data_IF_518821143677
#
_entry.id   IF_518821143677
#
_cell.length_a   1.000
_cell.length_b   1.000
_cell.length_c   1.000
_cell.angle_alpha   90.00
_cell.angle_beta   90.00
_cell.angle_gamma   90.00
#
_symmetry.space_group_name_H-M   'P 1'
#
loop_
_entity.id
_entity.type
_entity.pdbx_description
1 polymer ?
#
# COMPACT_ATOMS: atom_id res chain seq x y z
N UNK A 1 -22.53 -50.66 -31.15
CA UNK A 1 -21.75 -49.21 -30.51
C UNK A 1 -22.24 -49.18 -29.14
N UNK A 2 -21.14 -48.85 -28.15
CA UNK A 2 -21.74 -49.02 -26.82
C UNK A 2 -21.83 -47.60 -25.87
N UNK A 3 -23.24 -47.76 -25.28
CA UNK A 3 -23.90 -46.32 -24.93
C UNK A 3 -22.33 -45.61 -23.86
N UNK A 4 -22.04 -46.61 -23.02
CA UNK A 4 -19.97 -46.39 -22.98
C UNK A 4 -19.25 -45.62 -23.59
N UNK A 5 -19.52 -45.91 -25.19
CA UNK A 5 -18.27 -45.00 -26.21
C UNK A 5 -18.98 -44.22 -25.81
N UNK A 6 -20.09 -43.17 -26.30
CA UNK A 6 -20.48 -42.11 -26.19
C UNK A 6 -20.37 -41.15 -24.96
N UNK A 7 -20.58 -41.71 -24.29
CA UNK A 7 -20.36 -40.81 -22.73
C UNK A 7 -19.06 -40.79 -22.08
N UNK A 8 -17.69 -41.44 -23.08
CA UNK A 8 -16.63 -41.35 -23.00
C UNK A 8 -16.24 -39.79 -24.02
N UNK A 9 -16.35 -39.99 -25.57
CA UNK A 9 -16.82 -39.23 -26.09
C UNK A 9 -17.21 -37.82 -25.39
N UNK A 10 -18.47 -38.01 -24.63
CA UNK A 10 -19.08 -36.63 -23.94
C UNK A 10 -17.77 -36.00 -23.56
N UNK A 11 -17.65 -36.59 -22.31
CA UNK A 11 -16.43 -36.17 -21.17
C UNK A 11 -15.19 -35.49 -21.54
N UNK A 12 -14.80 -36.49 -22.82
CA UNK A 12 -13.42 -35.83 -23.23
C UNK A 12 -13.48 -34.58 -24.26
N UNK A 13 -14.98 -34.46 -24.65
CA UNK A 13 -15.51 -33.43 -25.65
C UNK A 13 -15.64 -31.58 -24.59
N UNK A 14 -16.40 -32.43 -23.51
CA UNK A 14 -16.58 -31.45 -22.32
C UNK A 14 -15.40 -31.06 -20.95
N UNK A 15 -14.65 -31.99 -21.17
CA UNK A 15 -13.47 -31.62 -19.79
C UNK A 15 -12.78 -30.24 -20.57
N UNK A 16 -13.40 -29.71 -19.23
CA UNK A 16 -12.66 -27.69 -19.46
C UNK A 16 -10.78 -28.38 -19.62
N UNK A 17 -10.15 -28.09 -19.89
CA UNK A 17 -8.52 -28.38 -19.97
C UNK A 17 -8.33 -27.20 -19.05
N UNK A 18 -7.20 -27.96 -18.52
CA UNK A 18 -6.26 -27.29 -17.19
C UNK A 18 -5.86 -25.81 -18.11
N UNK A 19 -5.60 -25.59 -19.18
CA UNK A 19 -5.37 -24.88 -19.98
C UNK A 19 -6.31 -23.55 -19.86
N UNK A 20 -7.80 -24.05 -20.33
CA UNK A 20 -8.90 -23.47 -20.12
C UNK A 20 -8.76 -22.07 -18.96
N UNK A 21 -9.11 -23.52 -18.05
CA UNK A 21 -9.09 -23.09 -16.87
C UNK A 21 -8.49 -21.88 -16.05
N UNK A 22 -6.93 -22.08 -16.75
CA UNK A 22 -6.34 -20.88 -16.55
C UNK A 22 -6.19 -19.64 -16.85
N UNK A 23 -6.31 -19.67 -18.13
CA UNK A 23 -6.78 -18.87 -18.89
C UNK A 23 -8.21 -17.95 -18.67
N UNK A 24 -8.93 -18.66 -18.04
CA UNK A 24 -10.41 -17.58 -17.67
C UNK A 24 -9.80 -17.44 -15.96
N UNK A 25 -9.21 -18.01 -15.43
CA UNK A 25 -9.32 -17.42 -14.01
C UNK A 25 -8.01 -15.87 -14.12
N UNK A 26 -7.19 -16.12 -15.28
CA UNK A 26 -5.94 -14.82 -15.66
C UNK A 26 -6.66 -13.82 -16.21
N UNK A 27 -7.93 -14.35 -16.80
CA UNK A 27 -9.03 -13.31 -17.66
C UNK A 27 -9.55 -12.33 -16.79
N UNK A 28 -10.19 -13.07 -15.58
CA UNK A 28 -11.04 -13.06 -14.37
C UNK A 28 -10.15 -11.97 -13.56
N UNK A 29 -8.97 -12.02 -13.38
CA UNK A 29 -7.73 -11.51 -13.15
C UNK A 29 -7.46 -10.30 -13.11
N UNK A 30 -7.05 -10.77 -14.28
CA UNK A 30 -7.03 -9.40 -15.25
C UNK A 30 -7.66 -8.08 -15.12
N UNK A 31 -8.62 -8.25 -15.00
CA UNK A 31 -9.79 -7.13 -14.70
C UNK A 31 -9.65 -6.79 -12.88
N UNK A 32 -9.17 -7.24 -12.22
CA UNK A 32 -8.73 -7.26 -10.75
C UNK A 32 -6.95 -6.73 -10.68
N UNK A 33 -6.66 -6.43 -12.03
CA UNK A 33 -5.14 -6.29 -11.95
C UNK A 33 -5.06 -5.28 -12.44
N UNK A 34 -6.25 -4.75 -13.62
CA UNK A 34 -6.39 -2.88 -13.47
C UNK A 34 -6.49 -1.96 -13.09
N UNK A 35 -7.60 -2.27 -12.00
CA UNK A 35 -7.79 -1.34 -10.68
C UNK A 35 -6.57 -0.81 -9.84
N UNK A 36 -5.03 -1.31 -10.06
CA UNK A 36 -4.12 -1.38 -9.33
C UNK A 36 -3.18 -0.41 -9.86
N UNK A 37 -3.43 0.24 -11.25
CA UNK A 37 -2.97 1.07 -12.09
C UNK A 37 -3.18 2.94 -11.92
N UNK A 38 -2.97 2.93 -11.05
CA UNK A 38 -2.49 4.36 -10.64
C UNK A 38 -1.87 4.66 -9.57
N UNK A 39 -0.68 4.44 -9.29
CA UNK A 39 0.38 4.63 -8.17
C UNK A 39 0.54 6.16 -7.94
N UNK A 40 -0.76 7.20 -8.08
CA UNK A 40 -0.41 8.34 -8.13
C UNK A 40 -1.65 9.70 -7.75
N UNK A 41 -2.62 8.67 -7.65
CA UNK A 41 -3.77 9.11 -7.12
C UNK A 41 -4.14 9.32 -5.74
N UNK A 42 -3.37 8.93 -5.08
CA UNK A 42 -3.60 9.21 -3.18
C UNK A 42 -3.10 10.26 -2.74
N UNK A 43 -1.67 10.77 -3.18
CA UNK A 43 -1.42 12.02 -3.08
C UNK A 43 -2.22 13.14 -3.44
N UNK A 44 -2.59 13.02 -4.56
CA UNK A 44 -3.43 14.54 -5.25
C UNK A 44 -4.30 15.16 -4.52
N UNK A 45 -5.03 14.75 -3.01
CA UNK A 45 -5.75 15.08 -2.34
C UNK A 45 -5.57 15.44 -0.84
N UNK A 46 -4.19 14.93 -0.76
CA UNK A 46 -3.72 14.80 0.59
C UNK A 46 -3.67 16.65 1.18
N UNK A 47 -5.14 17.21 2.22
CA UNK A 47 -5.19 18.40 2.67
C UNK A 47 -3.90 18.81 3.64
N UNK A 48 -2.80 19.31 3.21
CA UNK A 48 -2.12 19.93 4.06
C UNK A 48 -3.00 20.44 5.72
N UNK A 49 -2.64 20.10 6.67
CA UNK A 49 -3.68 20.19 7.71
C UNK A 49 -3.11 21.92 8.20
N UNK A 50 -4.32 22.56 8.24
CA UNK A 50 -4.27 24.03 8.75
C UNK A 50 -3.86 24.38 9.69
N UNK A 51 -4.11 23.31 10.66
CA UNK A 51 -2.95 23.31 11.50
C UNK A 51 -1.01 23.29 11.48
N UNK A 52 -0.43 24.46 11.22
CA UNK A 52 0.80 24.31 11.18
C UNK A 52 2.24 23.65 12.23
N UNK A 53 1.33 22.30 12.52
CA UNK A 53 2.10 21.51 13.49
C UNK A 53 2.68 20.46 12.74
N UNK A 54 3.95 20.11 12.81
CA UNK A 54 4.79 18.71 12.81
C UNK A 54 4.11 17.69 13.36
N UNK A 55 3.94 16.86 13.03
CA UNK A 55 3.19 15.64 13.78
C UNK A 55 4.23 14.66 12.75
N UNK A 56 4.89 13.75 13.82
CA UNK A 56 5.71 12.72 13.18
C UNK A 56 5.37 11.27 13.74
N UNK A 57 5.68 10.40 12.92
CA UNK A 57 5.51 9.01 13.16
C UNK A 57 6.21 8.40 12.54
N UNK A 58 6.85 7.11 13.23
CA UNK A 58 8.23 7.09 13.01
C UNK A 58 8.21 5.53 13.51
N UNK A 59 9.50 4.48 12.39
CA UNK A 59 9.60 3.17 13.11
C UNK A 59 10.50 3.24 13.85
N UNK A 60 11.25 1.99 14.81
CA UNK A 60 12.21 2.01 16.08
C UNK A 60 13.33 1.34 15.20
N UNK A 61 13.80 2.07 13.73
CA UNK A 61 15.09 2.09 12.92
C UNK A 61 15.69 2.69 12.33
N UNK A 62 16.99 2.93 12.13
CA UNK A 62 17.96 4.02 12.26
C UNK A 62 17.46 4.90 10.91
N UNK A 63 16.99 4.69 9.92
CA UNK A 63 16.13 6.20 9.24
C UNK A 63 15.89 6.76 9.33
N UNK A 64 14.52 6.80 10.66
CA UNK A 64 14.28 7.47 11.26
C UNK A 64 15.22 8.83 12.12
N UNK A 65 16.43 8.53 11.88
CA UNK A 65 17.44 9.56 13.00
C UNK A 65 17.17 10.69 12.18
N UNK A 66 17.22 11.08 10.99
CA UNK A 66 16.79 12.48 10.81
C UNK A 66 16.22 13.27 11.13
N UNK A 67 14.79 12.83 11.59
CA UNK A 67 13.43 13.26 11.97
C UNK A 67 13.89 13.25 13.48
N UNK A 68 14.22 11.85 14.31
CA UNK A 68 14.71 12.26 15.75
C UNK A 68 15.24 13.04 16.45
N UNK A 69 16.26 13.06 15.17
CA UNK A 69 17.57 14.69 15.84
C UNK A 69 17.19 15.95 15.46
N UNK A 70 16.50 16.31 14.11
CA UNK A 70 16.01 16.96 14.05
C UNK A 70 15.16 17.83 15.26
N UNK A 71 14.11 17.05 15.46
CA UNK A 71 13.35 17.06 16.83
C UNK A 71 14.10 17.32 18.22
N UNK A 72 15.12 16.36 18.49
CA UNK A 72 15.48 16.67 19.72
C UNK A 72 16.69 17.69 19.48
N UNK A 73 16.80 18.44 18.78
CA UNK A 73 17.82 19.47 18.50
C UNK A 73 17.15 20.21 18.54
N UNK A 74 16.08 20.54 18.15
CA UNK A 74 15.30 22.02 17.89
C UNK A 74 15.73 22.47 16.39
N UNK A 75 15.39 21.39 15.36
CA UNK A 75 15.92 22.43 14.16
C UNK A 75 14.73 22.53 13.58
N UNK A 76 13.05 21.82 13.91
CA UNK A 76 12.29 22.38 13.51
C UNK A 76 11.68 23.23 13.98
N UNK A 77 11.84 23.64 15.21
CA UNK A 77 11.80 25.36 16.16
C UNK A 77 12.53 26.30 15.33
N UNK A 78 13.61 26.41 14.95
CA UNK A 78 14.74 27.21 14.71
C UNK A 78 14.27 27.68 13.08
N UNK A 79 13.45 26.86 12.52
CA UNK A 79 12.82 27.00 11.33
C UNK A 79 11.68 27.74 11.55
N UNK A 80 10.92 27.37 12.69
CA UNK A 80 9.66 28.56 12.99
C UNK A 80 8.61 27.54 12.78
N UNK A 81 8.86 26.17 12.72
CA UNK A 81 7.91 25.02 12.48
C UNK A 81 7.62 24.53 14.28
N UNK A 82 6.32 24.64 14.72
CA UNK A 82 6.00 23.79 15.93
C UNK A 82 6.12 22.15 15.94
N UNK A 83 7.08 21.32 16.38
CA UNK A 83 6.74 20.38 16.11
C UNK A 83 6.28 19.61 17.26
N UNK A 84 5.27 18.29 17.59
CA UNK A 84 4.81 17.22 18.54
C UNK A 84 5.98 16.20 18.87
N UNK A 85 5.93 16.17 19.83
CA UNK A 85 6.70 14.82 20.34
C UNK A 85 6.63 13.46 19.16
N UNK A 86 7.69 12.99 18.62
CA UNK A 86 7.45 12.05 17.72
C UNK A 86 6.80 10.95 18.15
N UNK A 87 6.03 9.99 17.36
CA UNK A 87 5.04 8.88 17.89
C UNK A 87 5.79 7.71 17.53
N UNK A 88 5.89 6.59 18.31
CA UNK A 88 6.70 5.17 17.73
C UNK A 88 5.66 4.38 17.47
N UNK A 89 5.31 3.93 16.13
CA UNK A 89 4.54 3.07 15.27
C UNK A 89 5.55 1.60 15.55
N UNK A 90 4.75 0.64 15.48
CA UNK A 90 5.01 -0.78 15.38
C UNK A 90 4.52 -1.48 14.02
N UNK A 91 5.22 -1.12 12.86
CA UNK A 91 4.73 -1.71 11.70
C UNK A 91 4.73 -0.89 10.51
N UNK A 92 4.71 -1.08 9.38
CA UNK A 92 4.21 -0.37 7.81
C UNK A 92 2.66 0.11 7.81
N UNK A 93 2.18 -1.31 8.26
CA UNK A 93 0.75 -0.44 7.92
C UNK A 93 0.34 0.61 8.76
N UNK A 94 0.11 0.32 10.07
CA UNK A 94 -0.27 1.58 10.82
C UNK A 94 0.33 2.73 10.87
N UNK A 95 1.23 3.01 10.18
CA UNK A 95 2.03 4.08 10.30
C UNK A 95 1.92 4.36 8.48
N UNK A 96 1.69 3.73 7.70
CA UNK A 96 0.72 3.92 6.52
C UNK A 96 -0.80 4.41 6.71
N UNK A 97 -0.95 3.77 7.24
CA UNK A 97 -2.67 4.15 7.41
C UNK A 97 -2.84 5.71 8.22
N UNK A 98 -1.52 5.81 9.22
CA UNK A 98 -1.73 7.19 10.24
C UNK A 98 -0.87 7.92 9.30
N UNK A 99 -0.49 8.02 8.35
CA UNK A 99 0.05 9.15 7.11
C UNK A 99 -1.13 9.22 6.28
N UNK A 100 -2.11 8.39 5.87
CA UNK A 100 -2.82 8.63 4.91
C UNK A 100 -4.58 8.63 5.91
N UNK A 101 -4.13 8.98 6.81
CA UNK A 101 -5.44 9.40 7.25
C UNK A 101 -5.25 10.70 8.31
N UNK A 102 -4.11 11.44 8.23
CA UNK A 102 -3.72 12.98 8.37
C UNK A 102 -3.23 13.01 9.73
N UNK A 103 -3.08 11.48 10.48
CA UNK A 103 -2.63 11.52 11.79
C UNK A 103 -1.38 11.93 11.82
N UNK A 104 -0.58 11.33 10.94
CA UNK A 104 0.81 12.36 11.09
C UNK A 104 0.71 12.75 9.41
N UNK A 105 1.77 13.95 9.84
CA UNK A 105 2.04 14.74 8.45
C UNK A 105 3.25 14.64 7.77
N UNK A 106 4.56 14.01 8.59
CA UNK A 106 5.67 14.11 8.25
C UNK A 106 6.27 12.38 8.84
N UNK A 107 6.69 11.46 7.47
CA UNK A 107 7.00 10.02 7.86
C UNK A 107 7.91 9.97 6.87
N UNK A 108 8.90 8.88 7.62
CA UNK A 108 10.11 8.13 6.38
C UNK A 108 9.56 7.07 5.41
N UNK A 109 9.66 6.53 4.48
CA UNK A 109 9.29 6.10 3.68
C UNK A 109 10.47 4.69 2.90
N UNK A 110 10.46 3.95 3.13
CA UNK A 110 11.32 2.97 2.25
C UNK A 110 10.87 3.29 0.44
N UNK A 111 11.93 3.18 -0.66
CA UNK A 111 11.39 2.72 -2.06
C UNK A 111 11.01 1.73 -1.94
N UNK A 112 10.06 1.09 -3.09
CA UNK A 112 9.15 2.07 -3.52
C UNK A 112 8.39 2.25 -2.23
N UNK A 113 7.70 3.86 -2.69
CA UNK A 113 7.03 4.18 -1.69
C UNK A 113 5.11 3.16 -1.40
N UNK A 114 4.60 2.26 -1.04
CA UNK A 114 3.65 2.36 -0.97
C UNK A 114 2.24 2.89 -1.70
N UNK A 115 1.60 3.34 -2.81
CA UNK A 115 0.87 4.62 -2.62
C UNK A 115 0.53 4.56 -3.95
#
# INVERSE_FOLDING_TARGET
MSSYDDELKYIEQHEMSRRDFMLDMMAAGGLFGAGMALPGAGFANMAVPDDEIVRIGYLPITDATALLVAHGMGFFEDEGLKAEKPTLIRGWSPLVEGFTAGKFNLVHFLKPIPV
#
